data_IF_899576018050
#
_entry.id   IF_899576018050
#
_cell.length_a   1.000
_cell.length_b   1.000
_cell.length_c   1.000
_cell.angle_alpha   90.00
_cell.angle_beta   90.00
_cell.angle_gamma   90.00
#
_symmetry.space_group_name_H-M   'P 1'
#
loop_
_entity.id
_entity.type
_entity.pdbx_description
1 polymer ?
#
# COMPACT_ATOMS: atom_id res chain seq x y z
N UNK A 1 -6.36 -4.27 28.34
CA UNK A 1 -6.00 -3.36 27.07
C UNK A 1 -6.73 -4.71 26.14
N UNK A 2 -8.04 -3.83 25.18
CA UNK A 2 -9.00 -4.01 24.66
C UNK A 2 -8.68 -4.71 22.94
N UNK A 3 -7.09 -4.11 22.77
CA UNK A 3 -6.95 -4.37 21.45
C UNK A 3 -7.43 -3.35 20.67
N UNK A 4 -7.48 -1.86 21.54
CA UNK A 4 -8.15 -0.77 20.81
C UNK A 4 -7.19 0.09 21.17
N UNK A 5 -6.54 1.38 19.94
CA UNK A 5 -5.53 2.43 20.52
C UNK A 5 -6.21 3.49 19.40
N UNK A 6 -5.58 4.55 20.19
CA UNK A 6 -6.52 5.92 19.59
C UNK A 6 -5.04 6.89 19.42
N UNK A 7 -4.68 8.15 19.02
CA UNK A 7 -3.91 8.80 18.72
C UNK A 7 -2.82 9.07 19.72
N UNK A 8 -3.45 9.45 20.85
CA UNK A 8 -2.93 9.75 22.12
C UNK A 8 -2.03 8.41 22.91
N UNK A 9 -2.18 7.26 22.65
CA UNK A 9 -1.20 5.98 22.64
C UNK A 9 0.30 5.99 21.88
N UNK A 10 0.26 6.69 20.77
CA UNK A 10 1.37 7.64 20.24
C UNK A 10 2.27 8.41 20.66
N UNK A 11 1.44 9.08 21.59
CA UNK A 11 2.05 10.37 22.27
C UNK A 11 3.27 9.98 22.97
N UNK A 12 4.70 10.51 22.93
CA UNK A 12 6.17 9.66 23.41
C UNK A 12 6.72 8.83 23.45
N UNK A 13 5.73 7.91 22.07
CA UNK A 13 6.54 6.60 22.05
C UNK A 13 6.62 7.13 20.15
N UNK A 14 6.33 7.81 19.75
CA UNK A 14 7.14 8.55 18.29
C UNK A 14 7.71 9.58 18.80
N UNK A 15 8.80 9.34 18.44
CA UNK A 15 9.96 10.25 18.42
C UNK A 15 10.85 10.74 17.34
N UNK A 16 11.95 11.73 17.38
CA UNK A 16 12.62 12.22 16.25
C UNK A 16 13.45 10.79 15.50
N UNK A 17 13.74 10.15 16.40
CA UNK A 17 14.57 8.67 16.13
C UNK A 17 13.18 7.29 15.01
N UNK A 18 11.93 7.97 15.62
CA UNK A 18 11.33 6.88 14.67
C UNK A 18 11.14 7.47 13.33
N UNK A 19 11.35 6.31 12.25
CA UNK A 19 11.20 6.03 10.74
C UNK A 19 10.18 5.71 10.15
N UNK A 20 9.67 5.22 10.81
CA UNK A 20 8.05 4.40 10.35
C UNK A 20 7.17 3.59 11.46
N UNK A 21 5.71 4.49 11.34
CA UNK A 21 4.95 4.01 12.22
C UNK A 21 3.65 3.28 11.08
N UNK A 22 4.10 2.04 11.70
CA UNK A 22 3.45 0.92 10.76
C UNK A 22 1.53 0.24 11.77
N UNK A 23 0.55 0.58 11.41
CA UNK A 23 -0.41 0.12 11.76
C UNK A 23 -1.52 -0.45 10.80
N UNK A 24 -2.68 -1.31 11.48
CA UNK A 24 -3.66 -1.73 11.03
C UNK A 24 -4.99 -1.01 10.73
N UNK A 25 -5.47 -0.68 9.49
CA UNK A 25 -6.67 0.30 9.54
C UNK A 25 -7.89 -0.36 10.30
N UNK A 26 -8.43 -1.61 10.21
CA UNK A 26 -9.57 -2.24 10.81
C UNK A 26 -8.20 -3.65 11.50
N UNK A 27 -8.49 -4.08 12.46
CA UNK A 27 -7.98 -5.13 13.48
C UNK A 27 -8.95 -6.72 12.84
N UNK A 28 -8.38 -7.70 12.67
CA UNK A 28 -8.18 -8.68 12.08
C UNK A 28 -8.98 -9.47 13.64
N UNK A 29 -8.42 -8.95 14.61
CA UNK A 29 -9.08 -10.09 15.77
C UNK A 29 -10.45 -9.67 16.06
N UNK A 30 -10.92 -8.18 16.34
CA UNK A 30 -11.91 -7.68 16.82
C UNK A 30 -12.63 -6.92 15.76
N UNK A 31 -12.48 -6.28 14.77
CA UNK A 31 -13.41 -5.53 13.81
C UNK A 31 -12.47 -4.09 14.42
N UNK A 32 -12.21 -3.76 15.50
CA UNK A 32 -11.77 -2.51 15.82
C UNK A 32 -11.48 -1.71 14.36
N UNK A 33 -12.00 -0.53 14.12
CA UNK A 33 -11.78 0.54 13.39
C UNK A 33 -11.25 1.67 14.05
N UNK A 34 -9.59 2.12 13.71
CA UNK A 34 -9.23 3.27 13.37
C UNK A 34 -9.86 4.38 13.15
N UNK A 35 -10.16 5.03 13.65
CA UNK A 35 -10.46 6.21 12.86
C UNK A 35 -9.57 7.48 13.72
N UNK A 36 -8.53 7.68 14.09
CA UNK A 36 -7.84 8.56 14.39
C UNK A 36 -6.59 8.93 13.13
N UNK A 37 -6.50 7.80 11.88
CA UNK A 37 -5.51 7.54 11.04
C UNK A 37 -4.74 9.07 10.79
N UNK A 38 -5.60 10.03 11.01
CA UNK A 38 -4.88 11.47 10.43
C UNK A 38 -3.94 12.00 11.82
N UNK A 39 -4.53 11.86 12.79
CA UNK A 39 -4.21 12.64 13.63
C UNK A 39 -2.66 11.58 14.16
N UNK A 40 -2.65 10.20 13.57
CA UNK A 40 -1.75 9.28 14.08
C UNK A 40 -0.71 9.83 12.39
N UNK A 41 -1.07 10.09 11.77
CA UNK A 41 -0.26 10.76 10.02
C UNK A 41 0.52 11.82 10.41
N UNK A 42 -0.49 12.94 10.95
CA UNK A 42 0.29 14.02 11.43
C UNK A 42 1.30 13.70 12.78
N UNK A 43 1.13 13.19 13.76
CA UNK A 43 1.94 12.98 14.70
C UNK A 43 3.50 12.24 14.14
N UNK A 44 3.08 11.40 13.07
CA UNK A 44 4.09 10.48 12.73
C UNK A 44 5.12 11.65 11.57
N UNK A 45 4.33 12.42 11.16
CA UNK A 45 5.19 13.92 9.95
C UNK A 45 5.94 14.70 10.81
N UNK A 46 5.21 14.90 11.77
CA UNK A 46 6.03 15.99 12.96
C UNK A 46 7.03 15.55 13.77
N UNK A 47 7.54 14.10 13.49
CA UNK A 47 9.17 13.45 13.78
C UNK A 47 9.36 12.92 12.64
N UNK A 48 8.98 13.07 11.19
CA UNK A 48 9.98 12.56 10.21
C UNK A 48 9.66 11.88 10.09
N UNK A 49 8.93 10.42 10.44
CA UNK A 49 8.76 9.25 10.16
C UNK A 49 7.77 9.24 9.10
N UNK A 50 7.35 8.57 8.33
CA UNK A 50 6.32 7.26 7.55
C UNK A 50 5.19 6.90 8.23
N UNK A 51 3.80 7.04 7.78
CA UNK A 51 2.86 6.45 8.21
C UNK A 51 2.39 4.94 6.94
N UNK A 52 2.71 3.84 7.26
CA UNK A 52 1.97 2.59 6.72
C UNK A 52 0.93 2.39 7.31
N UNK A 53 0.09 1.90 6.64
CA UNK A 53 -1.17 1.11 7.09
C UNK A 53 -1.59 -0.44 6.19
N UNK A 54 -2.00 -1.33 6.90
CA UNK A 54 -2.66 -1.98 6.46
C UNK A 54 -3.80 -2.35 6.26
N UNK A 55 -4.38 -2.20 5.06
CA UNK A 55 -5.74 -1.58 4.70
C UNK A 55 -6.41 -2.69 4.47
N UNK A 56 -5.92 -3.94 4.18
CA UNK A 56 -6.89 -5.29 3.93
C UNK A 56 -8.15 -6.02 4.42
N UNK A 57 -8.16 -5.11 5.70
CA UNK A 57 -9.29 -5.36 6.06
C UNK A 57 -10.79 -4.25 6.21
N UNK A 58 -9.78 -3.14 5.70
CA UNK A 58 -10.72 -1.89 5.44
C UNK A 58 -11.31 -1.83 4.12
N UNK A 59 -10.30 -1.72 3.25
CA UNK A 59 -10.50 -1.89 1.68
C UNK A 59 -11.97 -2.75 0.91
N UNK A 60 -13.09 -2.63 0.51
CA UNK A 60 -14.39 -2.67 0.60
C UNK A 60 -15.12 -2.85 1.66
N UNK A 61 -14.95 -2.91 2.63
CA UNK A 61 -16.07 -3.32 4.25
C UNK A 61 -15.91 -1.80 4.49
N UNK A 62 -14.87 -0.73 4.54
CA UNK A 62 -15.07 0.76 4.91
C UNK A 62 -14.75 1.83 4.03
N UNK A 63 -14.63 2.96 3.80
CA UNK A 63 -14.44 4.16 3.02
C UNK A 63 -12.96 4.11 3.48
N UNK A 64 -12.13 4.40 2.20
CA UNK A 64 -10.58 4.64 2.63
C UNK A 64 -10.00 5.81 1.52
N UNK A 65 -9.76 6.90 1.96
CA UNK A 65 -8.88 7.83 1.50
C UNK A 65 -7.43 8.33 2.38
N UNK A 66 -6.89 7.71 1.85
CA UNK A 66 -5.04 7.49 1.41
C UNK A 66 -4.79 8.75 1.93
N UNK A 67 -5.35 10.04 0.81
CA UNK A 67 -5.32 11.30 0.85
C UNK A 67 -5.59 12.27 2.40
N UNK A 68 -6.51 11.98 2.18
CA UNK A 68 -7.19 12.89 3.92
C UNK A 68 -7.01 11.96 4.98
N UNK A 69 -6.80 10.61 4.90
CA UNK A 69 -6.24 10.03 6.04
C UNK A 69 -4.89 10.25 6.04
N UNK A 70 -4.02 10.96 5.23
CA UNK A 70 -2.10 11.75 5.72
C UNK A 70 -1.40 9.97 5.34
N UNK A 71 -1.76 9.14 4.49
CA UNK A 71 -1.12 7.84 4.60
C UNK A 71 0.15 7.87 3.56
N UNK A 72 0.73 7.20 3.83
CA UNK A 72 2.41 7.61 2.87
C UNK A 72 2.45 6.08 2.18
N UNK A 73 2.76 5.25 3.00
CA UNK A 73 2.07 3.56 1.93
C UNK A 73 0.95 2.99 2.77
N UNK A 74 0.03 2.03 2.00
CA UNK A 74 -1.27 1.44 2.59
C UNK A 74 -0.66 -0.07 1.20
N UNK A 75 -1.17 -1.40 2.12
CA UNK A 75 -1.26 -2.31 1.39
C UNK A 75 -2.20 -3.35 1.29
N UNK A 76 -2.81 -4.05 0.32
CA UNK A 76 -3.86 -4.38 0.09
C UNK A 76 -3.89 -6.03 -0.61
N UNK A 77 -4.34 -7.46 0.18
CA UNK A 77 -4.88 -8.60 -0.68
C UNK A 77 -5.79 -8.00 -1.29
N UNK A 78 -6.43 -9.02 -2.60
CA UNK A 78 -7.83 -8.76 -2.34
C UNK A 78 -8.66 -9.70 -1.83
N UNK A 79 -8.15 -10.60 -1.56
CA UNK A 79 -9.25 -12.00 -1.00
C UNK A 79 -9.58 -11.88 0.06
N UNK A 80 -10.10 -10.73 0.45
CA UNK A 80 -10.98 -10.57 1.74
C UNK A 80 -12.14 -9.60 1.46
N UNK A 81 -12.50 -8.62 1.82
CA UNK A 81 -13.21 -7.90 1.44
C UNK A 81 -13.57 -7.09 0.28
N UNK A 82 -12.42 -7.37 -0.63
CA UNK A 82 -12.70 -6.80 -2.11
C UNK A 82 -13.47 -8.77 -2.82
N UNK A 83 -13.31 -9.55 -2.04
CA UNK A 83 -13.58 -10.71 -3.08
C UNK A 83 -12.95 -10.87 -4.31
N UNK A 84 -11.58 -10.76 -4.10
CA UNK A 84 -10.85 -10.72 -5.57
C UNK A 84 -10.08 -12.37 -4.93
N UNK A 85 -9.58 -12.98 -5.87
CA UNK A 85 -8.42 -14.11 -5.95
C UNK A 85 -7.38 -13.89 -4.98
N UNK A 86 -6.88 -15.16 -4.03
CA UNK A 86 -5.78 -15.21 -3.44
C UNK A 86 -4.44 -15.13 -4.53
N UNK A 87 -3.59 -14.43 -3.91
CA UNK A 87 -2.19 -14.27 -4.83
C UNK A 87 -2.02 -13.16 -5.16
N UNK A 88 -2.67 -12.34 -5.16
CA UNK A 88 -2.71 -10.82 -5.65
C UNK A 88 -3.32 -10.06 -4.95
N UNK A 89 -2.56 -8.86 -4.94
CA UNK A 89 -2.91 -7.43 -3.49
C UNK A 89 -1.90 -6.22 -4.62
N UNK A 90 -2.23 -5.38 -3.97
CA UNK A 90 -1.33 -4.10 -4.47
C UNK A 90 -1.69 -3.02 -3.31
N UNK A 91 -0.22 -1.98 -3.49
CA UNK A 91 0.09 -1.51 -2.61
C UNK A 91 0.07 0.13 -3.23
N UNK A 92 -0.15 1.14 -2.34
CA UNK A 92 0.14 2.72 -2.36
C UNK A 92 1.47 3.26 -1.87
N UNK A 93 1.71 3.67 -2.46
CA UNK A 93 3.00 4.61 -2.06
C UNK A 93 2.31 6.31 -2.71
N UNK A 94 2.91 6.91 -1.75
CA UNK A 94 2.92 8.37 -1.95
C UNK A 94 3.46 8.87 -3.08
N UNK A 95 3.42 9.65 -3.83
CA UNK A 95 3.85 10.00 -5.56
C UNK A 95 5.51 10.63 -4.73
N UNK A 96 5.26 11.58 -4.05
CA UNK A 96 6.71 12.14 -3.55
C UNK A 96 7.25 11.58 -2.92
N UNK A 97 7.31 10.10 -2.46
CA UNK A 97 8.10 8.69 -1.94
C UNK A 97 8.49 8.10 -3.34
N UNK A 98 7.54 7.93 -4.59
CA UNK A 98 8.68 7.46 -5.72
C UNK A 98 9.74 7.60 -6.27
N UNK A 99 9.84 9.16 -6.18
CA UNK A 99 10.89 9.58 -6.63
C UNK A 99 12.50 9.72 -6.27
N UNK A 100 11.95 9.67 -4.51
CA UNK A 100 13.16 10.04 -3.92
C UNK A 100 14.49 9.21 -3.30
N UNK A 101 14.02 8.38 -3.66
CA UNK A 101 14.50 6.74 -3.35
C UNK A 101 14.69 6.67 -1.79
N UNK A 102 14.15 7.09 -0.56
CA UNK A 102 13.39 7.14 0.13
C UNK A 102 12.53 5.57 0.82
N UNK A 103 12.35 4.78 0.03
CA UNK A 103 12.07 3.82 -0.41
C UNK A 103 12.62 3.13 -2.01
N UNK A 104 14.24 2.55 -1.62
CA UNK A 104 14.44 1.77 -2.56
C UNK A 104 14.22 0.62 -3.08
N UNK A 105 14.09 0.34 -4.53
CA UNK A 105 13.93 -0.91 -4.83
C UNK A 105 14.63 -2.00 -4.30
N UNK A 106 14.44 -3.03 -3.91
CA UNK A 106 15.01 -4.62 -3.00
C UNK A 106 15.10 -5.37 -3.92
N UNK A 107 14.34 -5.65 -4.89
CA UNK A 107 14.54 -6.12 -5.85
C UNK A 107 14.22 -6.28 -7.12
N UNK A 108 14.87 -7.10 -8.03
CA UNK A 108 14.69 -6.21 -9.38
C UNK A 108 14.52 -7.23 -10.30
N UNK A 109 13.49 -7.55 -11.06
CA UNK A 109 13.21 -8.27 -11.80
C UNK A 109 11.91 -7.42 -12.81
N UNK A 110 11.43 -8.59 -13.73
CA UNK A 110 10.17 -8.29 -14.55
C UNK A 110 10.18 -7.16 -15.10
N UNK A 111 9.24 -6.78 -14.55
CA UNK A 111 8.44 -4.29 -15.16
C UNK A 111 9.40 -3.79 -14.23
N UNK A 112 10.31 -3.83 -12.98
CA UNK A 112 10.95 -2.58 -12.56
C UNK A 112 12.36 -2.61 -12.76
N UNK A 113 12.65 -3.10 -14.00
CA UNK A 113 13.85 -2.66 -15.17
C UNK A 113 12.85 -1.81 -16.06
N UNK A 114 14.12 -0.59 -16.45
CA UNK A 114 14.25 -0.40 -18.16
C UNK A 114 15.38 -1.44 -18.70
N UNK A 115 14.73 -2.55 -19.54
CA UNK A 115 15.51 -2.87 -20.25
C UNK A 115 15.77 -1.91 -21.15
N UNK A 116 16.76 -1.35 -20.94
CA UNK A 116 17.83 -0.44 -22.32
C UNK A 116 17.23 -1.60 -23.31
N UNK A 117 17.21 -0.22 -24.42
CA UNK A 117 17.26 -1.30 -25.81
C UNK A 117 18.29 -2.28 -25.78
N UNK A 118 17.75 -3.63 -26.08
CA UNK A 118 19.05 -4.42 -26.61
C UNK A 118 19.28 -3.42 -27.79
N UNK A 119 20.35 -2.92 -27.63
CA UNK A 119 21.16 -2.16 -28.35
C UNK A 119 21.60 -3.37 -29.18
N UNK A 120 21.06 -4.03 -30.66
CA UNK A 120 22.25 -4.71 -31.53
C UNK A 120 23.46 -4.15 -31.82
N UNK A 121 23.98 -3.62 -30.59
CA UNK A 121 25.31 -3.10 -30.14
C UNK A 121 26.46 -4.36 -30.12
N UNK A 122 27.13 -4.60 -31.34
CA UNK A 122 28.13 -5.68 -30.71
C UNK A 122 29.33 -5.50 -29.57
N UNK A 123 28.93 -3.90 -29.34
CA UNK A 123 30.01 -3.50 -28.18
C UNK A 123 29.51 -3.81 -26.71
N UNK A 124 27.84 -4.23 -26.97
CA UNK A 124 28.01 -3.86 -25.62
C UNK A 124 28.24 -5.33 -24.65
N UNK A 125 29.56 -5.53 -24.59
CA UNK A 125 30.10 -6.55 -23.88
C UNK A 125 29.68 -6.87 -22.43
N UNK A 126 29.48 -7.86 -22.40
CA UNK A 126 28.29 -8.10 -21.53
C UNK A 126 29.00 -8.27 -19.53
N UNK A 127 29.59 -6.72 -19.23
CA UNK A 127 30.58 -6.98 -18.45
C UNK A 127 29.67 -5.07 -17.50
N UNK A 128 29.01 -4.47 -18.10
CA UNK A 128 28.30 -3.53 -17.57
C UNK A 128 26.65 -3.69 -17.56
N UNK A 129 26.32 -4.25 -17.00
CA UNK A 129 24.90 -3.82 -16.52
C UNK A 129 24.53 -2.80 -16.13
N UNK A 130 24.04 -1.54 -16.45
CA UNK A 130 23.00 -0.78 -16.62
C UNK A 130 22.39 -1.27 -15.86
N UNK A 131 22.13 -0.85 -14.79
CA UNK A 131 20.23 -1.06 -14.14
C UNK A 131 20.06 -0.14 -14.56
N UNK A 132 19.25 0.85 -14.92
CA UNK A 132 18.33 1.84 -14.76
C UNK A 132 16.47 1.00 -14.37
N UNK A 133 16.35 1.48 -12.90
CA UNK A 133 15.14 0.98 -12.45
C UNK A 133 14.42 2.21 -12.82
N UNK A 134 12.67 1.20 -13.29
CA UNK A 134 11.97 2.37 -13.71
C UNK A 134 11.45 3.04 -12.94
N UNK A 135 10.81 4.47 -13.19
CA UNK A 135 10.53 5.28 -12.33
C UNK A 135 9.14 4.72 -11.92
N UNK A 136 8.58 5.91 -10.66
CA UNK A 136 6.95 5.64 -10.46
C UNK A 136 6.41 4.18 -9.93
N UNK A 137 5.43 4.08 -9.79
CA UNK A 137 5.32 3.00 -9.37
C UNK A 137 5.78 1.20 -9.72
N UNK A 138 6.01 1.20 -10.90
CA UNK A 138 6.50 0.39 -11.58
C UNK A 138 7.79 -0.07 -11.39
N UNK A 139 8.55 0.73 -10.11
CA UNK A 139 9.62 0.46 -9.63
C UNK A 139 9.41 -0.64 -7.91
N UNK A 140 8.26 -0.82 -7.96
CA UNK A 140 7.78 -1.76 -7.01
C UNK A 140 7.66 -3.14 -7.35
N UNK A 141 7.16 -3.28 -8.71
CA UNK A 141 6.61 -4.62 -9.59
C UNK A 141 7.48 -5.23 -9.89
N UNK A 142 8.19 -6.19 -9.23
CA UNK A 142 9.32 -6.78 -9.37
C UNK A 142 9.22 -8.37 -10.13
N UNK A 143 7.87 -8.83 -10.57
CA UNK A 143 7.68 -9.11 -11.54
C UNK A 143 6.40 -9.67 -12.31
N UNK A 144 5.80 -10.00 -13.01
CA UNK A 144 4.43 -10.29 -13.70
C UNK A 144 3.29 -10.40 -12.58
N UNK A 145 1.60 -9.62 -13.27
CA UNK A 145 1.16 -10.10 -11.75
C UNK A 145 0.15 -11.00 -12.37
N UNK A 146 -0.40 -11.29 -11.55
CA UNK A 146 -1.38 -12.48 -12.35
C UNK A 146 -2.37 -12.01 -12.79
N UNK A 147 -2.90 -12.48 -14.47
CA UNK A 147 -3.51 -11.21 -14.78
C UNK A 147 -5.03 -12.12 -14.54
N UNK A 148 -5.33 -13.36 -14.09
CA UNK A 148 -6.68 -13.88 -13.35
C UNK A 148 -6.95 -13.03 -12.37
N UNK A 149 -6.04 -12.62 -11.48
CA UNK A 149 -6.05 -12.01 -10.60
C UNK A 149 -6.71 -10.04 -10.30
N UNK A 150 -5.86 -10.12 -11.71
CA UNK A 150 -6.22 -8.57 -12.08
C UNK A 150 -7.32 -8.47 -12.53
N UNK A 151 -7.97 -9.13 -13.00
CA UNK A 151 -9.57 -9.53 -13.57
C UNK A 151 -10.57 -9.92 -12.62
N UNK A 152 -10.13 -10.83 -11.73
CA UNK A 152 -11.15 -11.02 -10.96
C UNK A 152 -11.11 -9.72 -9.63
N UNK A 153 -10.12 -9.07 -9.26
CA UNK A 153 -10.44 -8.12 -8.48
C UNK A 153 -11.37 -6.98 -9.31
N UNK A 154 -11.03 -6.35 -10.79
CA UNK A 154 -11.59 -5.48 -11.48
C UNK A 154 -13.31 -6.09 -11.21
N UNK A 155 -13.41 -6.94 -11.55
CA UNK A 155 -15.03 -7.50 -11.34
C UNK A 155 -15.90 -6.97 -9.91
N UNK A 156 -14.75 -7.32 -8.86
CA UNK A 156 -15.30 -7.39 -7.48
C UNK A 156 -15.34 -6.67 -7.39
N UNK A 157 -14.05 -5.55 -7.69
CA UNK A 157 -14.20 -4.25 -7.08
C UNK A 157 -15.70 -3.20 -7.69
N UNK A 158 -16.03 -3.84 -9.14
CA UNK A 158 -16.94 -2.47 -10.26
C UNK A 158 -18.25 -3.65 -9.26
N UNK A 159 -18.17 -4.39 -8.93
CA UNK A 159 -19.64 -5.32 -7.74
C UNK A 159 -19.45 -4.45 -6.48
N UNK A 160 -18.49 -4.35 -5.53
CA UNK A 160 -18.71 -3.32 -4.52
C UNK A 160 -19.07 -2.42 -4.90
N UNK A 161 -18.52 -1.16 -5.76
CA UNK A 161 -18.94 0.06 -6.35
C UNK A 161 -20.48 -0.10 -6.21
N UNK A 162 -21.26 -0.82 -7.21
CA UNK A 162 -22.91 -0.92 -7.33
C UNK A 162 -23.24 -1.00 -6.08
N UNK A 163 -22.95 -1.72 -5.03
CA UNK A 163 -23.64 -1.44 -3.78
C UNK A 163 -22.75 -0.59 -2.96
N UNK A 164 -21.93 0.40 -3.00
CA UNK A 164 -21.40 1.29 -2.42
C UNK A 164 -20.95 1.05 -0.72
N UNK A 165 -19.46 1.16 -0.54
CA UNK A 165 -19.02 0.92 0.24
C UNK A 165 -19.47 1.44 1.39
N UNK A 166 -20.12 2.60 1.48
CA UNK A 166 -21.05 2.77 2.76
C UNK A 166 -22.17 2.23 2.89
N UNK A 167 -22.52 1.76 2.37
CA UNK A 167 -23.88 1.01 2.45
C UNK A 167 -23.36 -0.94 3.16
N UNK A 168 -22.19 -0.68 2.59
CA UNK A 168 -21.77 -2.46 3.17
C UNK A 168 -21.28 -1.88 4.55
N UNK A 169 -20.87 -0.72 4.80
CA UNK A 169 -20.25 -0.40 6.20
C UNK A 169 -21.27 -0.58 7.02
N UNK A 170 -22.97 0.38 6.72
CA UNK A 170 -23.79 0.56 7.42
C UNK A 170 -24.10 -1.00 8.13
N UNK A 171 -24.67 -2.19 6.92
CA UNK A 171 -24.88 -3.37 7.03
C UNK A 171 -23.86 -4.29 8.11
N UNK A 172 -22.61 -3.97 7.54
CA UNK A 172 -21.64 -4.96 8.55
C UNK A 172 -22.02 -4.49 10.07
N UNK A 173 -22.05 -2.97 10.15
CA UNK A 173 -22.37 -2.54 12.29
C UNK A 173 -23.87 -2.86 12.63
N UNK A 174 -24.34 -3.37 11.83
CA UNK A 174 -25.59 -3.40 12.61
C UNK A 174 -25.42 -5.24 13.20
#
# INVERSE_FOLDING_TARGET
NDWKFDAKDFEGVIDKNTKLVAITLVSNVNGFLVKDVRAIADLAHANGALLYVDIIQGVGAVPVDVKAMGIDMAACSTFKWLMGSKGFGFMYVRKDLQDTRVLPTQHHGGLNFNYGPWTDSPDSALGEFDFKPTTGPAMYEVSYPSYEGVSCAITSMKYIHTLGVENIRNHVRT
#
